data_IF_224275017201
#
_entry.id   IF_224275017201
#
_cell.length_a   1.000
_cell.length_b   1.000
_cell.length_c   1.000
_cell.angle_alpha   90.00
_cell.angle_beta   90.00
_cell.angle_gamma   90.00
#
_symmetry.space_group_name_H-M   'P 1'
#
loop_
_entity.id
_entity.type
_entity.pdbx_description
1 polymer ?
#
# COMPACT_ATOMS: atom_id res chain seq x y z
N UNK A 1 6.54 16.01 -16.51
CA UNK A 1 8.20 16.37 -17.21
C UNK A 1 8.90 15.43 -18.36
N UNK A 2 9.19 15.58 -18.93
CA UNK A 2 10.01 14.47 -20.15
C UNK A 2 10.80 14.49 -19.59
N UNK A 3 11.21 12.97 -19.82
CA UNK A 3 12.36 11.90 -19.05
C UNK A 3 13.81 12.81 -20.06
N UNK A 4 14.75 13.22 -19.20
CA UNK A 4 15.68 13.47 -19.32
C UNK A 4 16.78 12.66 -19.86
N UNK A 5 16.55 10.98 -19.61
CA UNK A 5 17.17 10.11 -20.04
C UNK A 5 16.91 9.82 -21.56
N UNK A 6 15.77 10.29 -22.22
CA UNK A 6 15.81 9.89 -23.48
C UNK A 6 16.53 11.70 -24.26
N UNK A 7 17.13 12.92 -23.59
CA UNK A 7 17.63 13.85 -24.50
C UNK A 7 18.93 12.95 -25.09
N UNK A 8 18.68 13.76 -26.40
CA UNK A 8 19.60 13.51 -27.52
C UNK A 8 20.67 14.33 -27.22
N UNK A 9 21.90 14.66 -27.27
CA UNK A 9 22.78 15.69 -27.54
C UNK A 9 22.67 16.40 -29.22
N UNK A 10 22.55 17.71 -28.56
CA UNK A 10 22.55 18.52 -30.23
C UNK A 10 23.87 18.06 -31.07
N UNK A 11 23.88 18.22 -32.11
CA UNK A 11 25.24 18.49 -32.95
C UNK A 11 25.61 20.29 -33.22
N UNK A 12 26.36 20.16 -32.43
CA UNK A 12 26.75 21.73 -32.16
C UNK A 12 27.77 22.04 -33.32
N UNK A 13 27.94 21.78 -34.44
CA UNK A 13 28.63 21.47 -35.50
C UNK A 13 27.84 22.38 -36.77
N UNK A 14 26.55 22.10 -36.58
CA UNK A 14 25.46 22.03 -37.65
C UNK A 14 25.63 23.75 -37.61
N UNK A 15 25.12 24.49 -38.65
CA UNK A 15 24.92 25.62 -39.12
C UNK A 15 23.99 26.68 -38.15
N UNK A 16 22.82 26.10 -37.41
CA UNK A 16 21.83 26.37 -36.76
C UNK A 16 22.59 27.06 -35.10
N UNK A 17 23.47 26.36 -35.02
CA UNK A 17 24.18 26.85 -33.87
C UNK A 17 25.69 27.96 -33.83
N UNK A 18 25.43 28.19 -35.03
CA UNK A 18 26.69 29.27 -35.38
C UNK A 18 27.09 30.48 -34.19
N UNK A 19 26.06 30.65 -34.33
CA UNK A 19 25.90 32.30 -33.38
C UNK A 19 26.55 31.69 -31.73
N UNK A 20 26.18 30.48 -31.31
CA UNK A 20 26.06 29.67 -30.02
C UNK A 20 27.72 29.51 -30.35
N UNK A 21 28.41 29.29 -31.51
CA UNK A 21 29.27 28.58 -31.74
C UNK A 21 30.35 29.83 -31.51
N UNK A 22 30.12 31.27 -32.21
CA UNK A 22 30.56 32.37 -32.17
C UNK A 22 30.72 33.55 -31.04
N UNK A 23 30.21 32.82 -30.01
CA UNK A 23 30.46 33.18 -28.36
C UNK A 23 31.70 32.75 -27.94
N UNK A 24 32.32 31.77 -27.96
CA UNK A 24 33.00 30.90 -27.81
C UNK A 24 34.61 31.19 -28.87
N UNK A 25 34.70 31.44 -30.24
CA UNK A 25 35.35 31.50 -31.01
C UNK A 25 36.04 32.83 -30.86
N UNK A 26 35.88 34.13 -30.13
CA UNK A 26 36.15 35.36 -29.86
C UNK A 26 37.34 35.43 -29.35
N UNK A 27 38.09 34.50 -28.93
CA UNK A 27 39.56 34.33 -28.22
C UNK A 27 40.44 33.36 -29.13
N UNK A 28 39.91 32.99 -30.98
CA UNK A 28 40.63 32.89 -31.80
C UNK A 28 40.76 31.14 -32.05
N UNK A 29 39.49 30.22 -30.91
CA UNK A 29 39.41 29.31 -30.34
C UNK A 29 38.55 28.72 -32.19
N UNK A 30 38.26 27.82 -32.47
CA UNK A 30 38.07 27.09 -33.50
C UNK A 30 36.21 27.03 -33.81
N UNK A 31 35.77 26.52 -34.76
CA UNK A 31 34.55 26.10 -34.53
C UNK A 31 34.18 24.99 -33.84
N UNK A 32 35.50 23.89 -33.90
CA UNK A 32 35.56 22.54 -33.61
C UNK A 32 35.71 22.65 -31.89
N UNK A 33 36.53 23.43 -31.59
CA UNK A 33 36.59 24.11 -30.00
C UNK A 33 35.34 24.50 -29.55
N UNK A 34 34.68 25.43 -29.92
CA UNK A 34 33.61 26.27 -29.70
C UNK A 34 32.44 24.80 -29.13
N UNK A 35 32.01 24.33 -30.27
CA UNK A 35 31.13 22.80 -30.35
C UNK A 35 31.41 22.00 -29.22
N UNK A 36 32.84 21.61 -29.04
CA UNK A 36 33.15 20.95 -27.91
C UNK A 36 32.83 21.23 -26.94
N UNK A 37 33.07 23.04 -26.59
CA UNK A 37 32.36 23.64 -25.30
C UNK A 37 31.34 23.22 -25.01
N UNK A 38 30.38 23.93 -26.11
CA UNK A 38 29.09 23.72 -26.17
C UNK A 38 28.42 22.18 -25.51
N UNK A 39 28.96 21.32 -25.81
CA UNK A 39 28.65 19.46 -26.15
C UNK A 39 29.07 19.66 -24.45
N UNK A 40 30.10 19.61 -23.84
CA UNK A 40 30.66 19.70 -22.56
C UNK A 40 29.44 20.12 -21.24
N UNK A 41 28.96 21.45 -21.84
CA UNK A 41 28.20 22.65 -20.95
C UNK A 41 26.70 21.53 -20.87
N UNK A 42 26.50 21.06 -22.49
CA UNK A 42 24.92 20.14 -22.38
C UNK A 42 25.12 18.75 -21.64
N UNK A 43 26.32 18.14 -21.72
CA UNK A 43 26.65 17.13 -20.86
C UNK A 43 26.27 17.32 -18.95
N UNK A 44 27.01 17.69 -19.02
CA UNK A 44 26.75 18.22 -17.17
C UNK A 44 25.28 18.90 -17.02
N UNK A 45 24.70 19.55 -17.71
CA UNK A 45 23.49 20.32 -17.47
C UNK A 45 22.37 19.02 -17.54
N UNK A 46 22.44 18.11 -18.39
CA UNK A 46 21.62 16.80 -18.92
C UNK A 46 21.84 15.74 -18.02
N UNK A 47 23.46 15.65 -17.27
CA UNK A 47 23.76 14.81 -16.53
C UNK A 47 23.06 15.21 -15.21
N UNK A 48 22.74 16.35 -14.64
CA UNK A 48 21.99 16.89 -13.36
C UNK A 48 20.72 17.17 -13.80
N UNK A 49 19.99 16.66 -14.67
CA UNK A 49 18.38 16.91 -14.69
C UNK A 49 18.49 15.48 -14.86
N UNK A 50 18.85 14.62 -15.46
CA UNK A 50 19.09 13.13 -14.87
C UNK A 50 19.24 12.48 -13.45
N UNK A 51 19.66 13.36 -12.72
CA UNK A 51 19.89 12.77 -11.29
C UNK A 51 19.14 13.61 -10.66
N UNK A 52 18.53 14.57 -11.05
CA UNK A 52 17.20 14.87 -10.24
C UNK A 52 16.01 14.34 -10.42
N UNK A 53 15.99 13.71 -11.66
CA UNK A 53 14.70 13.02 -12.28
C UNK A 53 14.83 11.94 -11.40
N UNK A 54 15.97 11.28 -11.28
CA UNK A 54 16.05 9.83 -10.44
C UNK A 54 15.94 9.61 -9.13
N UNK A 55 16.56 11.28 -8.37
CA UNK A 55 15.72 11.03 -7.34
C UNK A 55 14.54 11.72 -7.01
N UNK A 56 13.74 12.22 -7.86
CA UNK A 56 12.38 12.17 -7.68
C UNK A 56 11.40 10.98 -8.02
N UNK A 57 11.86 10.30 -8.76
CA UNK A 57 11.59 9.32 -8.88
C UNK A 57 11.94 7.86 -7.74
N UNK A 58 12.76 7.99 -7.37
CA UNK A 58 13.31 7.46 -6.35
C UNK A 58 12.23 8.08 -4.95
N UNK A 59 11.91 9.17 -4.36
CA UNK A 59 11.04 10.25 -3.65
C UNK A 59 9.80 9.60 -3.98
N UNK A 60 9.13 9.23 -4.80
CA UNK A 60 8.13 8.96 -5.49
C UNK A 60 7.38 7.30 -5.28
N UNK A 61 8.24 6.25 -5.26
CA UNK A 61 8.25 5.47 -5.24
C UNK A 61 8.51 5.03 -3.72
N UNK A 62 9.66 5.96 -3.28
CA UNK A 62 9.40 5.63 -1.51
C UNK A 62 8.35 5.84 -0.85
N UNK A 63 7.75 7.19 -1.10
CA UNK A 63 6.22 7.91 -0.75
C UNK A 63 5.50 6.48 -0.19
N UNK A 64 4.80 6.23 -1.75
CA UNK A 64 4.00 5.01 -2.01
C UNK A 64 3.92 3.70 -1.38
N UNK A 65 5.73 3.37 -0.98
CA UNK A 65 5.72 2.24 -0.20
C UNK A 65 5.30 2.89 1.26
N UNK A 66 5.78 4.01 1.69
CA UNK A 66 5.41 4.38 3.43
C UNK A 66 3.83 4.77 3.38
N UNK A 67 3.25 5.34 2.33
CA UNK A 67 1.32 5.00 2.59
C UNK A 67 0.97 3.73 2.60
N UNK A 68 1.66 3.25 2.21
CA UNK A 68 1.34 1.78 2.13
C UNK A 68 1.40 0.87 3.06
N UNK A 69 3.03 1.15 3.80
CA UNK A 69 3.09 0.32 4.87
C UNK A 69 1.92 0.99 5.81
N UNK A 70 1.82 2.22 6.15
CA UNK A 70 1.14 2.92 6.80
C UNK A 70 -0.64 2.70 7.17
N UNK A 71 -0.96 2.45 5.93
CA UNK A 71 -2.34 1.53 5.35
C UNK A 71 -2.88 0.33 6.32
N UNK A 72 -1.48 -0.26 6.18
CA UNK A 72 -1.09 -2.20 6.42
C UNK A 72 -1.62 -1.76 8.15
N UNK A 73 -0.33 -0.86 8.50
CA UNK A 73 -0.34 -0.62 10.20
C UNK A 73 -1.73 -0.66 10.78
N UNK A 74 -2.07 0.45 9.99
CA UNK A 74 -3.28 1.13 10.40
C UNK A 74 -4.50 0.13 9.88
N UNK A 75 -4.57 -0.84 9.42
CA UNK A 75 -5.80 -1.58 9.02
C UNK A 75 -5.82 -2.98 10.00
N UNK A 76 -4.17 -3.13 10.77
CA UNK A 76 -4.05 -4.39 11.58
C UNK A 76 -4.48 -3.26 13.00
N UNK A 77 -4.61 -2.56 13.57
CA UNK A 77 -4.54 -1.71 14.75
C UNK A 77 -5.94 -1.71 14.92
N UNK A 78 -6.73 -1.44 13.72
CA UNK A 78 -8.54 -1.78 13.60
C UNK A 78 -8.47 -2.94 13.61
N UNK A 79 -8.00 -3.70 13.14
CA UNK A 79 -8.23 -5.16 13.31
C UNK A 79 -8.77 -5.89 14.78
N UNK A 80 -7.33 -5.47 15.60
CA UNK A 80 -6.58 -5.98 16.78
C UNK A 80 -7.78 -4.91 17.90
N UNK A 81 -8.04 -3.60 17.60
CA UNK A 81 -9.64 -3.46 18.53
C UNK A 81 -10.70 -3.34 18.17
N UNK A 82 -10.96 -4.64 17.00
CA UNK A 82 -12.25 -4.93 16.85
C UNK A 82 -12.36 -6.38 17.54
N UNK A 83 -11.70 -6.92 17.20
CA UNK A 83 -11.25 -8.37 18.38
C UNK A 83 -11.69 -8.27 19.66
N UNK A 84 -10.84 -6.56 20.41
CA UNK A 84 -10.70 -6.63 21.50
C UNK A 84 -12.16 -6.43 22.27
N UNK A 85 -12.51 -5.46 21.04
CA UNK A 85 -14.21 -5.03 21.51
C UNK A 85 -15.47 -6.60 21.79
N UNK A 86 -14.92 -7.40 20.40
CA UNK A 86 -15.60 -8.66 20.28
C UNK A 86 -15.64 -9.48 21.65
N UNK A 87 -14.31 -9.53 22.08
CA UNK A 87 -14.02 -10.37 23.09
C UNK A 87 -14.68 -9.88 24.67
N UNK A 88 -14.58 -8.44 24.83
CA UNK A 88 -15.21 -7.55 25.89
C UNK A 88 -16.85 -7.65 25.80
N UNK A 89 -17.43 -7.50 24.78
CA UNK A 89 -18.83 -7.80 24.29
C UNK A 89 -19.29 -9.42 24.54
N UNK A 90 -18.47 -10.27 24.05
CA UNK A 90 -18.39 -12.05 24.26
C UNK A 90 -18.40 -12.04 26.14
N UNK A 91 -17.44 -11.44 26.87
CA UNK A 91 -17.29 -11.33 28.21
C UNK A 91 -18.47 -10.82 28.83
N UNK A 92 -18.96 -9.88 28.17
CA UNK A 92 -20.43 -8.80 29.04
C UNK A 92 -21.72 -9.76 29.05
N UNK A 93 -22.10 -10.21 27.62
CA UNK A 93 -22.73 -11.23 27.28
C UNK A 93 -22.90 -12.59 28.12
N UNK A 94 -21.90 -13.20 28.65
CA UNK A 94 -21.73 -14.36 29.38
C UNK A 94 -21.89 -13.83 30.68
N UNK A 95 -21.66 -12.28 31.35
CA UNK A 95 -21.92 -11.93 32.66
C UNK A 95 -23.23 -11.96 32.83
N UNK A 96 -23.83 -11.37 31.83
CA UNK A 96 -25.55 -11.17 31.81
C UNK A 96 -26.31 -12.39 31.90
N UNK A 97 -25.64 -13.14 30.72
CA UNK A 97 -26.79 -14.64 30.76
C UNK A 97 -25.81 -15.62 31.32
N UNK A 98 -25.47 -15.76 32.48
CA UNK A 98 -25.06 -16.77 33.11
C UNK A 98 -25.49 -17.90 33.12
N UNK A 99 -26.54 -18.25 33.45
CA UNK A 99 -27.86 -19.05 32.98
C UNK A 99 -28.24 -20.02 31.57
N UNK A 100 -27.84 -18.54 30.87
CA UNK A 100 -27.77 -19.76 29.43
C UNK A 100 -26.18 -20.48 28.83
N UNK A 101 -25.46 -20.07 29.29
CA UNK A 101 -24.50 -20.48 29.60
C UNK A 101 -23.64 -21.81 30.54
N UNK A 102 -24.75 -22.19 31.29
CA UNK A 102 -24.70 -22.93 32.45
C UNK A 102 -24.69 -24.26 31.77
N UNK A 103 -23.62 -25.07 32.57
CA UNK A 103 -23.99 -26.96 31.54
C UNK A 103 -25.23 -27.01 31.92
N UNK A 104 -26.27 -27.94 31.14
CA UNK A 104 -27.54 -28.34 31.20
C UNK A 104 -27.22 -29.33 32.27
N UNK A 105 -28.02 -28.87 33.69
CA UNK A 105 -28.14 -30.06 34.70
C UNK A 105 -29.05 -31.25 33.77
N UNK A 106 -28.17 -32.76 33.98
CA UNK A 106 -28.55 -33.93 33.63
C UNK A 106 -29.92 -34.70 34.33
N UNK A 107 -31.16 -34.06 33.97
CA UNK A 107 -32.07 -34.02 34.52
C UNK A 107 -32.97 -35.58 34.08
N UNK A 108 -32.91 -36.78 34.72
CA UNK A 108 -33.35 -38.08 34.09
C UNK A 108 -34.60 -37.39 33.44
N UNK A 109 -35.00 -38.01 31.88
CA UNK A 109 -35.88 -38.21 31.46
C UNK A 109 -37.06 -38.62 32.24
N UNK A 110 -38.19 -37.81 32.47
CA UNK A 110 -39.49 -38.24 32.89
C UNK A 110 -39.45 -39.88 32.37
N UNK A 111 -39.60 -40.80 33.49
CA UNK A 111 -40.10 -41.88 33.27
C UNK A 111 -41.91 -42.31 32.76
N UNK A 112 -42.04 -42.56 31.23
CA UNK A 112 -43.36 -42.71 31.19
C UNK A 112 -43.78 -43.73 32.11
N UNK A 113 -44.61 -43.85 32.76
CA UNK A 113 -45.24 -44.62 34.36
C UNK A 113 -46.93 -45.16 33.17
N UNK A 114 -46.31 -46.03 32.11
CA UNK A 114 -47.30 -46.87 31.54
C UNK A 114 -48.40 -47.33 32.57
N UNK A 115 -49.43 -46.56 33.13
CA UNK A 115 -50.63 -46.77 33.93
C UNK A 115 -50.95 -48.46 33.43
N UNK A 116 -51.53 -49.32 33.82
CA UNK A 116 -51.64 -50.64 33.26
C UNK A 116 -53.95 -50.57 33.48
N UNK A 117 -54.48 -50.14 32.31
CA UNK A 117 -55.82 -50.23 32.64
C UNK A 117 -56.68 -51.84 32.90
N UNK A 118 -56.93 -51.49 34.05
CA UNK A 118 -57.97 -52.97 34.26
C UNK A 118 -59.03 -52.77 33.34
N UNK A 119 -59.12 -53.57 32.25
CA UNK A 119 -60.50 -53.79 31.69
C UNK A 119 -61.57 -54.71 32.76
N UNK A 120 -62.25 -54.05 33.22
CA UNK A 120 -63.41 -54.30 33.96
C UNK A 120 -64.48 -55.04 32.77
N UNK A 121 -64.25 -56.21 32.88
CA UNK A 121 -65.49 -56.37 31.71
C UNK A 121 -66.53 -56.89 32.44
N UNK A 122 -67.71 -56.48 31.96
CA UNK A 122 -69.07 -56.42 32.39
C UNK A 122 -69.30 -57.94 32.50
N UNK A 123 -70.13 -58.20 33.76
CA UNK A 123 -71.57 -58.90 33.46
C UNK A 123 -72.43 -58.84 33.16
N UNK A 124 -73.20 -59.82 32.49
CA UNK A 124 -74.72 -60.00 32.04
C UNK A 124 -75.86 -59.28 32.78
#
# INVERSE_FOLDING_TARGET
MANPHHNERPNYMLPEFEEARLFFTVEGKTDQEAAAWLSNVWDFSNTRAIAAWDQQRAAEVKALQEDRERLEQEAERQHLLREQEEEQAKQEERKKYKSKFAPIPDRPLPRETTKPYYTLIGAC
#
